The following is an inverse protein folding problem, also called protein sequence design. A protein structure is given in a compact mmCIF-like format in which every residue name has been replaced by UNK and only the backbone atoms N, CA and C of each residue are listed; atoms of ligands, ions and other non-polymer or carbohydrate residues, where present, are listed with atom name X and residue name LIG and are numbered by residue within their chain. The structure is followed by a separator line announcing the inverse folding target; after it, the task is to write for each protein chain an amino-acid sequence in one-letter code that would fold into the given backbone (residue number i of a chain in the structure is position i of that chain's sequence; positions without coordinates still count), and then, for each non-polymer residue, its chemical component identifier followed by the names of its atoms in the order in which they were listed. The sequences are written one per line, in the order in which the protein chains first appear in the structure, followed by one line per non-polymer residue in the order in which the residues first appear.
data_IF_136382276324
#
_entry.id   IF_136382276324
#
_cell.length_a   1.000
_cell.length_b   1.000
_cell.length_c   1.000
_cell.angle_alpha   90.00
_cell.angle_beta   90.00
_cell.angle_gamma   90.00
#
_symmetry.space_group_name_H-M   'P 1'
#
loop_
_entity.id
_entity.type
_entity.pdbx_description
1 polymer ?
#
# COMPACT_ATOMS: atom_id res chain seq x y z
N UNK A 1 -25.10 8.65 -2.52
CA UNK A 1 -25.54 7.24 -2.63
C UNK A 1 -23.89 6.62 -2.59
N UNK A 2 -23.85 6.18 -1.75
CA UNK A 2 -22.95 5.55 -0.93
C UNK A 2 -22.30 4.00 -1.52
N UNK A 3 -20.88 3.60 -0.92
CA UNK A 3 -20.30 3.35 -2.17
C UNK A 3 -19.39 2.00 -2.62
N UNK A 4 -20.30 0.67 -1.66
CA UNK A 4 -19.30 0.19 -1.97
C UNK A 4 -19.91 -1.05 -2.73
N UNK A 5 -19.38 -1.66 -3.81
CA UNK A 5 -19.84 -2.57 -4.95
C UNK A 5 -19.70 -3.91 -4.55
N UNK A 6 -20.18 -5.12 -5.10
CA UNK A 6 -19.74 -6.51 -5.05
C UNK A 6 -18.25 -6.62 -5.53
N UNK A 7 -17.14 -7.14 -5.16
CA UNK A 7 -16.05 -7.23 -4.80
C UNK A 7 -15.63 -7.79 -6.63
N UNK A 8 -14.76 -6.96 -7.40
CA UNK A 8 -14.30 -6.92 -8.79
C UNK A 8 -13.07 -8.21 -8.70
N UNK A 9 -13.33 -9.13 -8.73
CA UNK A 9 -12.71 -9.95 -9.22
C UNK A 9 -11.94 -10.37 -10.14
N UNK A 10 -12.55 -10.64 -11.02
CA UNK A 10 -12.32 -11.16 -12.01
C UNK A 10 -12.37 -10.01 -13.59
N UNK A 11 -12.95 -8.75 -12.91
CA UNK A 11 -13.25 -7.70 -13.94
C UNK A 11 -11.82 -6.78 -13.53
N UNK A 12 -11.56 -5.38 -14.15
CA UNK A 12 -10.87 -4.31 -13.53
C UNK A 12 -11.02 -3.57 -12.86
N UNK A 13 -10.42 -3.79 -11.41
CA UNK A 13 -10.91 -3.03 -10.12
C UNK A 13 -10.58 -1.90 -9.78
N UNK A 14 -10.35 -1.37 -10.81
CA UNK A 14 -10.64 0.21 -10.87
C UNK A 14 -11.60 1.00 -11.65
N UNK A 15 -12.42 -0.36 -12.62
CA UNK A 15 -13.27 0.67 -13.03
C UNK A 15 -14.26 -0.28 -13.88
N UNK A 16 -14.06 -1.80 -13.64
CA UNK A 16 -15.44 -3.05 -13.47
C UNK A 16 -15.42 -3.68 -15.21
N UNK A 17 -14.45 -2.88 -16.09
CA UNK A 17 -14.05 -3.28 -17.00
C UNK A 17 -14.11 -4.84 -17.45
N UNK A 18 -14.17 -6.06 -17.98
CA UNK A 18 -13.45 -7.33 -18.41
C UNK A 18 -12.85 -7.58 -19.50
N UNK A 19 -12.69 -6.41 -19.98
CA UNK A 19 -11.50 -6.34 -21.46
C UNK A 19 -10.07 -6.27 -21.22
N UNK A 20 -9.47 -6.54 -22.08
CA UNK A 20 -7.94 -6.40 -21.74
C UNK A 20 -7.33 -6.51 -20.67
N UNK A 21 -7.46 -7.36 -19.67
CA UNK A 21 -7.13 -7.47 -18.49
C UNK A 21 -5.79 -8.23 -18.21
N UNK A 22 -5.12 -7.40 -17.20
CA UNK A 22 -3.34 -7.83 -16.72
C UNK A 22 -3.56 -7.44 -15.74
N UNK A 23 -2.62 -8.06 -14.62
CA UNK A 23 -2.12 -8.30 -13.43
C UNK A 23 -1.26 -6.75 -13.31
N UNK A 24 -1.72 -6.13 -12.41
CA UNK A 24 -0.72 -4.96 -11.78
C UNK A 24 0.52 -5.32 -10.92
N UNK A 25 1.42 -4.50 -10.88
CA UNK A 25 2.71 -4.59 -10.28
C UNK A 25 2.58 -4.70 -8.81
N UNK A 26 2.40 -5.20 -7.94
CA UNK A 26 2.88 -4.70 -6.41
C UNK A 26 3.94 -3.61 -6.06
N UNK A 27 4.92 -4.26 -7.28
CA UNK A 27 5.94 -2.53 -6.65
C UNK A 27 6.77 -2.65 -8.40
N UNK A 28 6.38 -1.14 -8.62
CA UNK A 28 6.81 -0.87 -9.95
C UNK A 28 7.73 -1.45 -10.56
N UNK A 29 8.07 -1.93 -11.60
CA UNK A 29 9.41 -2.50 -12.05
C UNK A 29 10.06 -2.09 -12.71
N UNK A 30 10.06 -0.42 -13.52
CA UNK A 30 10.83 0.86 -13.38
C UNK A 30 11.48 1.51 -12.37
N UNK A 31 10.83 1.36 -11.22
CA UNK A 31 11.62 2.13 -9.88
C UNK A 31 12.39 0.55 -9.33
N UNK A 32 11.94 -0.50 -9.49
CA UNK A 32 13.09 -1.88 -8.95
C UNK A 32 14.04 -0.91 -10.06
N UNK A 33 13.81 -1.36 -11.66
CA UNK A 33 15.26 -0.80 -12.48
C UNK A 33 15.76 0.37 -12.28
N UNK A 34 15.40 1.46 -11.84
CA UNK A 34 16.68 2.57 -11.77
C UNK A 34 17.23 2.73 -10.76
N UNK A 35 17.14 1.86 -9.65
CA UNK A 35 17.79 1.31 -8.39
C UNK A 35 18.66 0.06 -8.57
N UNK A 36 18.07 -0.93 -9.14
CA UNK A 36 19.02 -2.42 -9.03
C UNK A 36 19.08 -2.47 -10.38
N UNK A 37 19.10 -1.78 -11.42
CA UNK A 37 19.20 -2.36 -12.95
C UNK A 37 18.49 -3.51 -13.05
N UNK A 38 18.98 -4.70 -14.27
CA UNK A 38 18.89 -5.58 -14.46
C UNK A 38 19.01 -6.89 -13.69
N UNK A 39 19.64 -6.52 -12.87
CA UNK A 39 20.28 -7.67 -11.87
C UNK A 39 18.55 -8.70 -10.93
N UNK A 40 19.05 -9.86 -10.41
CA UNK A 40 18.35 -10.45 -9.75
C UNK A 40 18.35 -9.47 -8.26
N UNK A 41 17.15 -10.14 -7.82
CA UNK A 41 16.62 -9.32 -6.25
C UNK A 41 16.04 -9.98 -5.48
N UNK A 42 16.07 -9.65 -3.85
CA UNK A 42 15.53 -10.68 -3.03
C UNK A 42 14.04 -9.68 -2.52
N UNK A 43 13.11 -10.67 -2.43
CA UNK A 43 11.94 -10.08 -2.71
C UNK A 43 11.38 -10.72 -0.84
N UNK A 44 11.21 -9.60 0.01
CA UNK A 44 10.73 -10.10 1.58
C UNK A 44 8.87 -9.61 1.54
N UNK A 45 7.91 -10.12 1.74
CA UNK A 45 6.80 -10.04 2.61
C UNK A 45 7.13 -10.60 4.24
N UNK A 46 6.98 -9.34 4.75
CA UNK A 46 6.74 -9.15 6.60
C UNK A 46 6.08 -10.63 6.63
N UNK A 47 6.75 -11.42 7.82
CA UNK A 47 6.63 -13.03 7.93
C UNK A 47 6.57 -13.63 6.77
N UNK A 48 7.01 -13.94 5.53
CA UNK A 48 7.64 -14.71 4.93
C UNK A 48 8.76 -15.09 4.27
N UNK A 49 8.90 -16.65 4.22
CA UNK A 49 10.77 -16.48 3.52
C UNK A 49 11.02 -15.46 2.44
N UNK A 50 12.43 -15.12 2.14
CA UNK A 50 12.43 -14.18 1.07
C UNK A 50 12.69 -15.08 0.01
N UNK A 51 11.87 -14.36 -1.07
CA UNK A 51 12.20 -15.35 -2.57
C UNK A 51 13.14 -14.41 -3.60
N UNK A 52 13.39 -15.03 -4.28
CA UNK A 52 14.69 -14.65 -5.04
C UNK A 52 13.60 -14.27 -6.46
N UNK A 53 13.78 -13.25 -7.36
CA UNK A 53 13.16 -12.91 -8.11
C UNK A 53 14.11 -12.65 -9.08
N UNK A 54 14.21 -13.53 -10.13
CA UNK A 54 15.18 -13.78 -11.56
C UNK A 54 15.18 -12.35 -12.24
N UNK A 55 14.07 -11.29 -12.13
CA UNK A 55 13.94 -10.06 -13.03
C UNK A 55 13.35 -9.47 -12.12
N UNK A 56 13.11 -7.15 -12.23
CA UNK A 56 11.66 -6.91 -12.07
C UNK A 56 10.37 -7.35 -13.01
N UNK A 57 10.76 -7.59 -13.50
CA UNK A 57 9.20 -8.30 -14.44
C UNK A 57 8.46 -9.68 -13.85
N UNK A 58 8.88 -10.29 -12.76
CA UNK A 58 8.94 -11.42 -12.07
C UNK A 58 7.21 -11.65 -11.86
N UNK A 59 6.31 -12.67 -12.55
CA UNK A 59 5.07 -12.45 -11.72
C UNK A 59 4.53 -12.55 -10.31
N UNK A 60 5.82 -12.95 -9.47
CA UNK A 60 5.75 -12.49 -8.06
C UNK A 60 5.62 -11.25 -7.70
N UNK A 61 5.87 -10.34 -8.46
CA UNK A 61 5.51 -8.97 -8.27
C UNK A 61 4.41 -8.68 -8.94
N UNK A 62 3.28 -9.06 -9.07
CA UNK A 62 2.07 -8.93 -9.67
C UNK A 62 1.07 -9.20 -8.75
N UNK A 63 -0.14 -8.22 -8.96
CA UNK A 63 -1.52 -8.83 -8.01
C UNK A 63 -2.17 -9.83 -8.61
N UNK A 64 -2.11 -10.73 -8.37
CA UNK A 64 -3.94 -11.58 -8.57
C UNK A 64 -4.89 -10.88 -9.34
N UNK A 65 -4.99 -9.68 -8.85
CA UNK A 65 -6.15 -8.82 -9.21
C UNK A 65 -6.28 -7.94 -10.38
N UNK A 66 -7.33 -7.99 -11.21
CA UNK A 66 -7.51 -7.42 -12.71
C UNK A 66 -7.14 -6.00 -12.86
N UNK A 67 -6.48 -5.18 -13.81
CA UNK A 67 -6.67 -4.27 -14.52
C UNK A 67 -6.59 -4.02 -15.89
N UNK A 68 -7.79 -3.56 -16.73
CA UNK A 68 -7.77 -3.22 -17.98
C UNK A 68 -6.61 -2.57 -18.41
N UNK A 69 -6.27 -2.53 -19.90
CA UNK A 69 -4.97 -2.05 -20.19
C UNK A 69 -6.12 -0.56 -20.02
N UNK A 70 -6.33 0.25 -20.73
CA UNK A 70 -6.79 1.89 -20.33
C UNK A 70 -7.00 2.56 -19.34
N UNK A 71 -7.06 1.45 -18.11
CA UNK A 71 -6.91 1.95 -16.63
C UNK A 71 -5.42 2.11 -16.46
N UNK A 72 -4.98 0.70 -16.76
CA UNK A 72 -3.23 0.47 -16.33
C UNK A 72 -2.70 1.25 -17.04
N UNK A 73 -2.85 1.54 -18.08
CA UNK A 73 -1.62 2.35 -19.16
C UNK A 73 -2.15 4.30 -18.72
N UNK A 74 -3.36 4.28 -20.00
CA UNK A 74 -4.20 5.69 -19.73
C UNK A 74 -4.30 6.40 -18.74
N UNK A 75 -4.76 5.65 -17.70
CA UNK A 75 -5.69 7.17 -16.62
C UNK A 75 -4.69 6.64 -15.41
N UNK A 76 -3.79 5.81 -15.11
CA UNK A 76 -2.97 5.86 -14.06
C UNK A 76 -1.55 6.08 -14.24
N UNK A 77 -1.26 6.41 -15.92
CA UNK A 77 -0.13 6.66 -16.05
C UNK A 77 0.34 8.18 -16.00
N UNK A 78 -0.13 9.45 -15.52
CA UNK A 78 0.29 10.67 -14.80
C UNK A 78 0.34 10.42 -13.12
N UNK A 79 -0.11 9.04 -12.52
CA UNK A 79 -0.19 8.99 -11.58
C UNK A 79 1.12 7.79 -10.93
N UNK A 80 1.24 6.99 -12.41
CA UNK A 80 2.85 6.30 -12.60
C UNK A 80 3.93 7.06 -12.29
N UNK A 81 3.90 8.24 -12.86
CA UNK A 81 5.10 8.92 -13.76
C UNK A 81 5.34 9.97 -12.36
N UNK A 82 4.36 10.37 -11.51
CA UNK A 82 4.48 11.27 -10.58
C UNK A 82 4.75 10.78 -9.38
N UNK A 83 4.46 9.47 -8.87
CA UNK A 83 5.47 8.04 -8.45
C UNK A 83 6.68 8.05 -8.49
N UNK A 84 7.11 7.61 -9.80
CA UNK A 84 8.24 7.90 -10.52
C UNK A 84 9.34 8.92 -9.58
N UNK A 85 8.80 10.60 -9.94
CA UNK A 85 9.86 11.35 -9.58
C UNK A 85 9.46 11.81 -7.95
N UNK A 86 8.34 11.34 -7.35
CA UNK A 86 8.52 11.66 -5.85
C UNK A 86 9.61 10.14 -5.24
N UNK A 87 9.40 9.12 -5.81
CA UNK A 87 10.77 8.11 -5.24
C UNK A 87 11.87 8.77 -5.26
N UNK A 88 11.93 8.97 -6.57
CA UNK A 88 13.35 9.87 -7.35
C UNK A 88 14.22 10.57 -6.48
N UNK A 89 12.68 11.75 -5.37
CA UNK A 89 13.27 12.45 -4.67
C UNK A 89 13.95 12.24 -2.91
N UNK A 90 12.75 10.99 -2.75
CA UNK A 90 12.74 10.49 -1.54
C UNK A 90 14.34 10.13 -1.15
N UNK A 91 14.96 9.09 -2.68
CA UNK A 91 16.42 8.66 -2.86
C UNK A 91 17.62 9.80 -2.84
N UNK A 92 16.89 10.97 -3.09
CA UNK A 92 18.34 11.68 -3.76
C UNK A 92 18.38 12.75 -2.62
N UNK A 93 17.28 12.99 -1.00
CA UNK A 93 17.17 13.26 0.07
C UNK A 93 18.19 12.29 0.58
N UNK A 94 18.21 11.20 0.65
CA UNK A 94 18.95 10.23 1.33
C UNK A 94 20.26 9.92 0.79
N UNK A 95 20.87 10.31 -0.42
CA UNK A 95 22.20 10.15 -0.95
C UNK A 95 22.47 11.64 -0.38
N UNK A 96 21.99 12.63 0.13
CA UNK A 96 22.56 13.48 0.46
C UNK A 96 22.34 13.61 2.31
N UNK A 97 22.17 12.71 2.99
CA UNK A 97 21.86 12.30 4.43
C UNK A 97 20.75 12.51 5.01
N UNK A 98 19.47 12.99 4.06
CA UNK A 98 18.47 13.80 4.51
C UNK A 98 17.34 12.99 5.12
N UNK A 99 16.30 13.23 5.69
CA UNK A 99 14.99 12.19 5.55
C UNK A 99 14.66 11.75 4.28
N UNK A 100 13.92 10.57 4.04
CA UNK A 100 13.34 10.65 3.11
C UNK A 100 11.83 11.47 2.98
N UNK A 101 11.96 11.19 4.39
CA UNK A 101 9.98 12.24 4.87
C UNK A 101 9.55 13.50 4.14
N UNK A 102 11.16 14.12 4.13
CA UNK A 102 11.44 15.89 3.58
C UNK A 102 10.65 15.38 2.57
N UNK A 103 10.80 14.76 1.64
CA UNK A 103 10.06 14.28 0.02
C UNK A 103 8.96 15.83 -0.02
N UNK A 104 8.15 15.52 1.14
CA UNK A 104 6.64 16.52 1.08
C UNK A 104 7.13 17.78 1.40
N UNK A 105 8.31 18.27 1.44
CA UNK A 105 8.47 19.65 1.49
C UNK A 105 9.13 20.17 -0.26
N UNK A 106 9.21 19.20 -0.91
CA UNK A 106 9.19 19.62 -2.20
C UNK A 106 8.05 20.33 -2.92
N UNK A 107 7.89 21.53 -3.32
CA UNK A 107 7.44 22.28 -4.06
C UNK A 107 6.01 21.22 -5.04
N UNK A 108 6.59 20.43 -5.53
CA UNK A 108 5.95 19.38 -6.63
C UNK A 108 4.97 18.92 -5.91
N UNK A 109 5.13 18.33 -4.99
CA UNK A 109 4.92 17.15 -3.68
C UNK A 109 3.72 17.91 -2.63
N UNK A 110 3.65 19.39 -2.67
CA UNK A 110 3.02 20.25 -1.41
C UNK A 110 1.11 20.03 -1.79
N UNK A 111 1.21 19.90 -0.54
CA UNK A 111 -0.83 19.61 -0.28
C UNK A 111 -1.17 21.21 -0.66
N UNK A 112 -0.38 22.49 -0.68
CA UNK A 112 -0.72 23.76 -1.24
C UNK A 112 -0.52 23.96 -2.63
N UNK A 113 -1.26 23.03 -3.67
CA UNK A 113 -1.35 22.99 -4.81
C UNK A 113 -0.40 22.27 -5.40
N UNK A 114 0.41 21.70 -4.83
CA UNK A 114 1.92 21.33 -5.65
C UNK A 114 1.10 20.32 -6.99
N UNK A 115 2.02 20.37 -8.18
CA UNK A 115 1.52 20.00 -9.43
C UNK A 115 1.18 18.08 -9.45
N UNK A 116 2.29 17.29 -8.89
CA UNK A 116 2.71 16.69 -9.00
C UNK A 116 1.00 15.68 -7.38
N UNK A 117 1.15 16.68 -6.66
CA UNK A 117 0.46 16.09 -5.23
C UNK A 117 -0.55 15.00 -5.47
N UNK A 118 -1.53 15.12 -5.75
CA UNK A 118 -2.83 14.21 -6.06
C UNK A 118 -2.12 12.85 -6.65
N UNK A 119 -1.55 13.23 -8.01
CA UNK A 119 -1.46 11.91 -8.42
C UNK A 119 -0.41 10.95 -7.99
N UNK A 120 0.66 11.59 -6.86
CA UNK A 120 1.53 10.56 -5.59
C UNK A 120 0.22 9.86 -5.16
N UNK A 121 -0.54 10.24 -4.65
CA UNK A 121 -1.49 9.89 -3.26
C UNK A 121 -2.98 8.62 -4.54
N UNK A 122 -2.64 9.39 -6.19
CA UNK A 122 -3.69 8.32 -7.10
C UNK A 122 -3.07 6.89 -7.30
N UNK A 123 -1.39 6.92 -7.11
CA UNK A 123 -0.91 6.08 -7.24
C UNK A 123 -1.14 4.90 -6.26
N UNK A 124 -0.77 5.63 -4.87
CA UNK A 124 -0.99 4.30 -3.90
C UNK A 124 -2.63 3.90 -3.65
N UNK A 125 -3.11 5.08 -4.11
CA UNK A 125 -5.23 4.69 -4.30
C UNK A 125 -5.15 3.32 -5.49
N UNK A 126 -4.78 3.42 -6.33
CA UNK A 126 -4.37 2.12 -7.39
C UNK A 126 -3.79 0.90 -6.82
N UNK A 127 -3.06 0.96 -5.97
CA UNK A 127 -2.20 -0.20 -4.95
C UNK A 127 -3.40 -0.66 -3.95
N UNK A 128 -3.79 0.10 -3.37
CA UNK A 128 -4.74 0.06 -2.17
C UNK A 128 -6.30 -0.74 -3.26
N UNK A 129 -6.68 -0.14 -4.21
CA UNK A 129 -7.69 -0.89 -5.04
C UNK A 129 -7.21 -2.32 -5.18
N UNK A 130 -6.17 -2.18 -5.74
CA UNK A 130 -5.08 -3.84 -6.37
C UNK A 130 -5.63 -4.92 -4.92
N UNK A 131 -5.02 -4.40 -3.62
CA UNK A 131 -4.71 -5.03 -2.73
C UNK A 131 -6.51 -5.55 -2.12
N UNK A 132 -7.76 -4.64 -2.18
CA UNK A 132 -8.47 -4.93 -1.92
C UNK A 132 -9.23 -6.03 -2.54
N UNK A 133 -8.98 -6.03 -4.19
CA UNK A 133 -9.45 -7.00 -4.87
C UNK A 133 -8.53 -8.54 -5.27
N UNK A 134 -7.69 -8.53 -4.59
CA UNK A 134 -7.01 -9.50 -4.37
C UNK A 134 -7.57 -10.33 -3.24
N UNK A 135 -8.22 -9.61 -2.19
CA UNK A 135 -8.84 -9.90 -1.09
C UNK A 135 -10.40 -10.31 -1.27
N UNK A 136 -10.88 -10.04 -2.25
CA UNK A 136 -12.19 -10.06 -2.42
C UNK A 136 -12.66 -8.96 -1.61
N UNK A 137 -12.41 -8.49 -1.51
CA UNK A 137 -13.00 -6.65 -0.82
C UNK A 137 -14.41 -6.41 -1.60
N UNK A 138 -15.25 -5.71 -0.67
CA UNK A 138 -16.41 -4.83 -1.77
C UNK A 138 -15.49 -3.67 -2.48
N UNK A 139 -15.88 -3.75 -3.65
CA UNK A 139 -15.11 -2.40 -4.21
C UNK A 139 -15.52 -1.34 -3.97
N UNK A 140 -14.48 -0.32 -3.69
CA UNK A 140 -15.22 0.87 -3.58
C UNK A 140 -14.78 1.86 -4.17
N UNK A 141 -15.90 2.24 -4.62
CA UNK A 141 -15.92 3.10 -6.11
C UNK A 141 -15.30 4.69 -6.02
N UNK A 142 -15.11 5.16 -4.54
CA UNK A 142 -14.70 6.52 -4.71
C UNK A 142 -12.95 6.66 -4.73
N UNK A 143 -12.67 5.47 -3.59
CA UNK A 143 -11.32 5.25 -4.04
C UNK A 143 -10.74 5.23 -5.53
N UNK A 144 -11.16 4.05 -6.58
CA UNK A 144 -11.66 3.78 -7.54
C UNK A 144 -11.34 4.81 -8.16
N UNK A 145 -12.27 5.94 -8.43
CA UNK A 145 -12.48 7.25 -9.31
C UNK A 145 -11.16 8.07 -8.89
N UNK A 146 -11.12 7.83 -7.46
CA UNK A 146 -9.70 8.76 -7.17
C UNK A 146 -8.50 8.52 -7.89
N UNK A 147 -8.08 7.05 -7.79
CA UNK A 147 -7.04 6.48 -8.30
C UNK A 147 -6.55 6.49 -10.29
N UNK A 148 -8.11 6.44 -10.61
CA UNK A 148 -8.11 6.91 -12.37
C UNK A 148 -8.12 8.64 -12.35
N UNK A 149 -8.53 9.77 -11.04
CA UNK A 149 -8.49 10.60 -11.82
C UNK A 149 -10.01 11.21 -12.57
N UNK A 150 -10.69 10.55 -11.92
CA UNK A 150 -12.47 11.02 -12.03
C UNK A 150 -12.36 12.07 -10.67
N UNK A 151 -12.48 11.99 -10.24
CA UNK A 151 -12.19 12.68 -8.50
C UNK A 151 -10.69 13.07 -8.10
N UNK A 152 -10.55 14.11 -7.34
CA UNK A 152 -10.01 14.96 -6.81
C UNK A 152 -9.65 14.58 -4.85
N UNK A 153 -10.95 13.88 -4.55
CA UNK A 153 -10.91 13.77 -3.08
C UNK A 153 -10.38 12.60 -3.00
N UNK A 154 -9.27 13.32 -1.62
CA UNK A 154 -8.22 11.92 -1.75
C UNK A 154 -8.49 11.15 -0.34
N UNK A 155 -8.37 9.84 -0.28
CA UNK A 155 -9.26 8.80 1.13
C UNK A 155 -7.45 8.40 1.04
N UNK A 156 -6.30 8.65 0.93
CA UNK A 156 -4.96 7.98 0.92
C UNK A 156 -4.34 8.83 2.14
N UNK A 157 -4.00 8.29 3.05
CA UNK A 157 -2.85 8.78 4.02
C UNK A 157 -1.90 8.28 3.39
N UNK A 158 -0.42 8.72 3.38
CA UNK A 158 0.44 8.53 2.97
C UNK A 158 1.63 9.19 4.06
N UNK A 159 2.82 8.09 4.64
CA UNK A 159 4.30 8.17 5.02
C UNK A 159 5.03 7.80 4.83
N UNK A 160 6.63 8.44 4.23
CA UNK A 160 7.73 7.87 4.33
C UNK A 160 8.63 7.92 5.42
N UNK A 161 9.31 6.51 5.14
CA UNK A 161 10.05 6.62 6.47
C UNK A 161 11.24 5.73 5.67
N UNK A 162 12.96 5.13 6.66
CA UNK A 162 13.77 4.26 6.19
C UNK A 162 12.76 2.62 6.82
N UNK A 163 13.36 1.81 5.87
CA UNK A 163 13.02 0.69 6.03
C UNK A 163 13.77 -0.54 6.67
N UNK A 164 13.59 -0.42 7.78
CA UNK A 164 14.24 -1.16 9.24
C UNK A 164 14.67 -2.38 8.85
N UNK A 165 13.99 -3.11 7.92
CA UNK A 165 14.39 -5.10 7.40
C UNK A 165 15.28 -4.54 6.06
N UNK A 166 15.44 -3.64 5.82
CA UNK A 166 17.11 -3.14 4.62
C UNK A 166 17.76 -2.89 5.17
N UNK A 167 18.14 -2.30 6.37
CA UNK A 167 18.84 -2.25 7.48
C UNK A 167 19.79 -3.28 7.79
N UNK A 168 18.60 -4.41 8.32
CA UNK A 168 19.54 -5.63 8.89
C UNK A 168 19.71 -6.59 7.66
N UNK A 169 19.12 -6.21 6.73
CA UNK A 169 19.14 -7.48 5.60
C UNK A 169 20.92 -6.50 4.51
N UNK A 170 21.21 -5.31 4.83
CA UNK A 170 22.10 -4.88 4.00
C UNK A 170 23.69 -5.27 4.90
N UNK A 171 23.87 -5.24 6.41
CA UNK A 171 24.46 -6.38 7.05
C UNK A 171 24.66 -7.56 6.84
N UNK A 172 23.98 -8.40 6.38
CA UNK A 172 24.20 -9.38 5.97
C UNK A 172 24.05 -9.77 4.16
N UNK A 173 24.08 -9.28 3.34
CA UNK A 173 23.91 -9.57 1.69
C UNK A 173 25.22 -8.66 1.64
N UNK A 174 25.93 -8.87 0.60
CA UNK A 174 26.62 -8.23 -0.34
C UNK A 174 25.95 -7.85 -1.26
N UNK A 175 24.59 -7.99 -1.99
CA UNK A 175 24.16 -6.83 -2.40
C UNK A 175 22.62 -6.45 -1.98
N UNK A 176 22.75 -4.93 -2.26
CA UNK A 176 21.69 -4.42 -1.37
C UNK A 176 20.41 -4.05 -2.16
N UNK A 177 20.05 -5.23 -3.13
CA UNK A 177 18.94 -5.20 -3.98
C UNK A 177 17.90 -5.68 -3.32
N UNK A 178 16.88 -4.87 -2.34
CA UNK A 178 15.83 -5.51 -1.51
C UNK A 178 14.50 -4.79 -2.10
N UNK A 179 13.57 -5.33 -1.96
CA UNK A 179 12.42 -4.54 -2.06
C UNK A 179 10.95 -5.37 -1.78
N UNK A 180 10.45 -4.85 -1.24
CA UNK A 180 9.27 -5.65 -0.45
C UNK A 180 7.77 -4.90 -0.51
N UNK A 181 6.50 -5.67 0.06
CA UNK A 181 5.16 -5.30 0.45
C UNK A 181 4.87 -5.88 1.38
N UNK A 182 3.73 -4.74 2.33
CA UNK A 182 3.50 -5.60 3.66
C UNK A 182 1.84 -6.46 3.39
N UNK A 183 1.66 -6.11 1.82
CA UNK A 183 0.01 -6.86 1.79
C UNK A 183 -0.94 -6.44 2.44
N UNK A 184 -2.20 -6.40 2.60
CA UNK A 184 -3.18 -5.66 3.17
C UNK A 184 -2.96 -6.15 4.65
N UNK A 185 -2.99 -4.94 5.31
CA UNK A 185 -2.93 -4.93 6.89
C UNK A 185 -4.67 -4.87 7.27
N UNK A 186 -5.68 -5.20 8.11
CA UNK A 186 -6.80 -4.89 8.81
C UNK A 186 -6.60 -3.85 10.28
N UNK A 187 -6.60 -3.27 10.49
CA UNK A 187 -6.70 -2.17 11.80
C UNK A 187 -8.05 -2.03 12.28
N UNK A 188 -8.26 -2.65 13.32
CA UNK A 188 -9.52 -2.15 13.82
C UNK A 188 -10.13 -1.52 15.77
N UNK A 189 -11.00 -1.60 16.08
CA UNK A 189 -10.98 -1.06 16.89
C UNK A 189 -10.77 -2.05 18.12
N UNK A 190 -10.43 -2.18 19.65
CA UNK A 190 -9.71 -3.77 20.58
C UNK A 190 -11.28 -3.62 21.13
N UNK A 191 -12.12 -3.06 20.90
CA UNK A 191 -13.61 -3.04 21.98
C UNK A 191 -14.44 -4.29 21.08
N UNK A 192 -14.82 -3.06 20.14
CA UNK A 192 -15.98 -3.55 18.99
C UNK A 192 -15.64 -4.10 18.01
N UNK A 193 -14.17 -4.85 17.98
CA UNK A 193 -13.39 -5.15 16.66
C UNK A 193 -13.79 -4.49 15.40
N UNK A 194 -14.62 -3.72 15.48
CA UNK A 194 -14.88 -2.64 14.25
C UNK A 194 -14.27 -2.86 13.32
N UNK A 195 -13.88 -2.72 12.00
CA UNK A 195 -12.36 -2.30 11.14
C UNK A 195 -11.97 -0.40 10.92
N UNK A 196 -10.99 -0.59 11.08
CA UNK A 196 -10.92 0.90 11.12
C UNK A 196 -10.11 1.80 10.38
N UNK A 197 -9.23 1.07 9.43
CA UNK A 197 -8.09 1.18 8.53
C UNK A 197 -7.99 0.06 7.68
N UNK A 198 -7.78 0.01 6.37
CA UNK A 198 -6.87 -0.78 5.52
C UNK A 198 -5.91 -0.27 5.43
N UNK A 199 -4.73 -0.72 5.33
CA UNK A 199 -3.13 -0.11 5.51
C UNK A 199 -2.13 -1.06 4.94
N UNK A 200 -1.31 -0.47 4.05
CA UNK A 200 0.02 -1.24 3.53
C UNK A 200 0.88 -0.49 3.20
N UNK A 201 2.01 -1.21 2.82
CA UNK A 201 3.72 -0.85 2.57
C UNK A 201 4.08 -1.58 1.44
N UNK A 202 5.19 -0.38 0.72
CA UNK A 202 5.73 -0.77 -0.29
C UNK A 202 7.01 0.22 0.13
N UNK A 203 8.34 -1.29 -0.19
CA UNK A 203 9.57 -1.10 0.30
C UNK A 203 10.06 -1.04 -1.11
N UNK A 204 10.65 0.19 -1.61
CA UNK A 204 11.80 -0.13 -2.68
C UNK A 204 13.60 0.20 -1.83
N UNK A 205 14.66 -0.82 -1.71
CA UNK A 205 15.61 -0.25 -1.40
C UNK A 205 15.10 0.16 0.56
N UNK A 206 16.01 1.46 1.07
CA UNK A 206 16.01 1.40 1.99
C UNK A 206 14.61 2.79 2.25
N UNK A 207 14.18 2.71 1.00
CA UNK A 207 12.66 4.04 1.40
C UNK A 207 11.44 3.24 1.75
N UNK A 208 10.56 3.31 2.38
CA UNK A 208 9.37 2.34 2.97
C UNK A 208 8.23 3.45 2.94
N UNK A 209 7.75 3.04 2.27
CA UNK A 209 6.26 4.13 2.04
C UNK A 209 4.90 2.96 2.62
N UNK A 210 4.49 3.83 3.58
CA UNK A 210 3.38 3.37 4.57
C UNK A 210 2.00 4.48 3.52
N UNK A 211 1.13 3.53 3.27
CA UNK A 211 -0.27 4.27 3.12
C UNK A 211 -1.76 3.57 3.38
N UNK A 212 -2.39 4.07 4.05
CA UNK A 212 -3.67 3.76 4.68
C UNK A 212 -4.87 4.46 4.35
N UNK A 213 -6.21 3.68 3.91
CA UNK A 213 -7.26 4.50 4.35
C UNK A 213 -7.80 4.01 5.88
N UNK A 214 -9.00 5.53 5.83
CA UNK A 214 -9.65 5.15 7.15
C UNK A 214 -11.12 5.05 7.32
N UNK A 215 -11.72 4.26 7.67
CA UNK A 215 -13.06 4.50 7.50
C UNK A 215 -13.78 5.66 9.22
N UNK A 216 -14.65 6.27 8.81
CA UNK A 216 -15.22 6.97 9.99
C UNK A 216 -16.38 6.30 9.93
N UNK A 217 -17.17 6.43 11.43
CA UNK A 217 -18.51 5.70 11.79
C UNK A 217 -19.09 5.42 10.90
N UNK A 218 -19.48 6.41 9.88
CA UNK A 218 -20.19 6.15 8.48
C UNK A 218 -19.79 5.20 7.72
N UNK A 219 -18.93 5.32 7.60
CA UNK A 219 -17.75 4.55 6.40
C UNK A 219 -17.93 2.75 6.67
N UNK A 220 -17.92 2.75 8.56
CA UNK A 220 -17.95 1.79 9.30
C UNK A 220 -19.24 1.03 8.90
N UNK A 221 -20.39 1.91 9.15
CA UNK A 221 -21.47 1.38 9.48
C UNK A 221 -22.14 1.12 7.84
N UNK A 222 -21.64 1.42 6.93
CA UNK A 222 -21.85 0.98 5.44
C UNK A 222 -21.66 0.02 5.11
N UNK A 223 -20.24 -0.51 5.70
CA UNK A 223 -19.21 -1.83 5.35
C UNK A 223 -19.88 -2.96 5.84
N UNK A 224 -20.24 -2.49 7.39
CA UNK A 224 -21.38 -3.46 7.79
C UNK A 224 -22.71 -3.76 7.57
N UNK A 225 -23.66 -2.63 6.91
CA UNK A 225 -25.29 -2.80 6.18
C UNK A 225 -25.06 -3.59 5.21
N UNK A 226 -23.47 -2.93 4.15
CA UNK A 226 -24.34 -3.29 2.32
C UNK A 226 -23.00 -4.28 2.49
N UNK A 227 -22.64 -4.81 3.25
CA UNK A 227 -21.24 -5.73 2.86
C UNK A 227 -21.01 -6.71 4.24
N UNK A 228 -22.13 -7.35 5.50
CA UNK A 228 -22.02 -7.60 6.77
C UNK A 228 -20.82 -8.93 6.40
N UNK A 229 -20.98 -9.85 5.49
CA UNK A 229 -20.51 -11.03 5.49
C UNK A 229 -18.65 -10.66 5.49
N UNK A 230 -18.17 -9.69 4.75
CA UNK A 230 -17.12 -8.94 4.51
C UNK A 230 -16.71 -8.35 5.83
N UNK A 231 -17.27 -7.97 6.25
CA UNK A 231 -17.34 -6.99 7.49
C UNK A 231 -17.11 -8.07 9.25
N UNK A 232 -17.64 -8.79 8.93
CA UNK A 232 -18.12 -9.83 10.26
C UNK A 232 -16.68 -10.77 9.68
N UNK A 233 -16.23 -11.00 8.99
CA UNK A 233 -14.55 -11.45 8.20
C UNK A 233 -13.84 -10.39 8.32
N UNK A 234 -13.70 -9.35 8.34
CA UNK A 234 -13.25 -8.44 8.94
C UNK A 234 -12.92 -8.38 10.63
N UNK A 235 -13.84 -8.65 11.12
CA UNK A 235 -13.58 -8.50 12.67
C UNK A 235 -13.43 -9.54 13.08
N UNK A 236 -13.87 -10.89 12.50
CA UNK A 236 -12.93 -12.37 12.73
C UNK A 236 -11.42 -11.61 12.68
N UNK A 237 -10.74 -11.54 11.92
CA UNK A 237 -9.00 -11.31 11.78
C UNK A 237 -8.91 -10.09 12.30
N UNK A 238 -9.24 -9.27 13.29
CA UNK A 238 -8.96 -8.04 14.41
C UNK A 238 -9.05 -8.94 15.50
N UNK A 239 -9.72 -10.04 15.92
CA UNK A 239 -9.85 -10.49 16.92
C UNK A 239 -8.50 -11.35 17.11
N UNK A 240 -8.54 -12.14 16.05
CA UNK A 240 -7.74 -12.73 16.11
C UNK A 240 -6.14 -12.53 16.00
N UNK A 241 -5.96 -11.73 15.55
CA UNK A 241 -4.79 -10.16 15.77
C UNK A 241 -4.55 -9.91 17.48
N UNK A 242 -6.10 -9.97 18.09
CA UNK A 242 -5.79 -9.67 19.63
C UNK A 242 -5.38 -10.41 20.24
N UNK A 243 -5.83 -11.88 19.72
CA UNK A 243 -6.03 -12.75 20.62
C UNK A 243 -4.26 -13.68 20.42
N UNK A 244 -4.23 -13.43 19.19
CA UNK A 244 -2.38 -13.79 18.61
C UNK A 244 -1.73 -12.17 18.41
N UNK A 245 -0.96 -11.56 19.04
CA UNK A 245 -0.25 -10.74 18.52
C UNK A 245 0.73 -10.93 18.21
N UNK A 246 0.96 -10.06 16.64
CA UNK A 246 2.31 -10.16 16.32
C UNK A 246 3.51 -9.54 17.08
N UNK A 247 4.50 -9.60 16.95
CA UNK A 247 5.91 -9.11 17.51
C UNK A 247 6.00 -7.57 17.24
N UNK A 248 6.58 -7.32 18.23
CA UNK A 248 6.85 -5.54 18.13
C UNK A 248 7.83 -5.58 17.00
N UNK A 249 8.68 -6.55 16.71
CA UNK A 249 9.66 -6.62 15.24
C UNK A 249 9.05 -7.00 14.42
N UNK A 250 7.79 -7.73 13.66
CA UNK A 250 6.86 -7.56 13.11
C UNK A 250 6.08 -6.32 12.56
N UNK A 251 6.02 -5.91 13.69
CA UNK A 251 4.94 -4.32 13.97
C UNK A 251 5.91 -3.11 13.05
N UNK A 252 7.25 -3.24 13.85
CA UNK A 252 8.04 -2.35 12.92
C UNK A 252 8.07 -2.77 11.59
N UNK A 253 8.71 -3.98 11.16
CA UNK A 253 8.70 -4.05 9.83
C UNK A 253 7.50 -3.99 8.77
N UNK A 254 6.09 -3.86 9.22
CA UNK A 254 5.30 -3.41 8.95
C UNK A 254 5.03 -1.88 8.91
N UNK A 255 5.93 -1.34 9.46
CA UNK A 255 5.64 0.05 9.68
C UNK A 255 4.50 0.36 10.14
N UNK A 256 3.93 -0.72 11.56
CA UNK A 256 3.19 -0.36 12.79
C UNK A 256 3.70 0.43 13.57
N UNK A 257 3.24 1.43 14.52
CA UNK A 257 3.47 1.87 16.16
C UNK A 257 3.76 0.58 16.95
N UNK A 258 4.60 0.65 18.04
CA UNK A 258 4.96 -0.27 18.95
C UNK A 258 3.72 -0.76 19.92
N UNK A 259 3.08 -1.73 20.46
CA UNK A 259 1.70 -1.03 21.29
C UNK A 259 2.63 -0.68 22.31
N UNK A 260 1.69 0.49 22.34
CA UNK A 260 2.47 1.18 23.81
C UNK A 260 1.97 0.10 24.87
N UNK A 261 2.63 -0.36 26.05
CA UNK A 261 2.91 -0.25 27.06
C UNK A 261 1.94 -0.62 27.76
N UNK A 262 0.70 -1.48 27.92
CA UNK A 262 -0.32 -1.10 28.72
C UNK A 262 0.03 -0.23 30.20
N UNK A 263 -0.03 1.58 30.57
CA UNK A 263 0.18 1.76 31.80
C UNK A 263 -0.69 0.79 32.92
N UNK A 264 -0.02 -0.27 33.20
CA UNK A 264 -0.04 -1.37 34.38
C UNK A 264 -1.18 -0.18 35.54
N UNK A 265 -2.45 -0.74 35.90
CA UNK A 265 -3.01 -0.51 36.56
C UNK A 265 -2.24 0.30 37.83
N UNK A 266 -1.86 1.38 38.27
CA UNK A 266 -1.50 1.96 39.40
C UNK A 266 -2.61 2.13 40.76
N UNK A 267 -2.47 0.94 41.28
CA UNK A 267 -3.19 0.94 42.50
C UNK A 267 -4.47 2.28 43.08
#
# INVERSE_FOLDING_TARGET
MLPFFPPLTSQCCLCGSSQALSGEHKIKASALRAIFGKQGMVIGRAGEAYRHAQSPNSKAFHFSARVCEVCNNARTQPADLAFDKFNAQAFSLLKRGLDPAEVHNDPRFSSSGGPLYLNVFRYFAKLMCCHLAEMGAPFYVQIADFAIGISDTNFILLHVDLDVTYKRIQARLTSASYAAHGGLIITGDELSHAPTSFYSTLTIGPVRYCYQIRFNELGQLLLRIEHPAFYDWCKRKIRDAIDNPISDEDRETLGLAPKTPNKQGGV
#
